data_IF_481258087787
#
_entry.id   IF_481258087787
#
_cell.length_a   1.000
_cell.length_b   1.000
_cell.length_c   1.000
_cell.angle_alpha   90.00
_cell.angle_beta   90.00
_cell.angle_gamma   90.00
#
_symmetry.space_group_name_H-M   'P 1'
#
loop_
_entity.id
_entity.type
_entity.pdbx_description
1 polymer ?
#
# COMPACT_ATOMS: atom_id res chain seq x y z
N UNK A 1 -7.71 -5.48 -9.50
CA UNK A 1 -8.27 -5.52 -8.12
C UNK A 1 -8.31 -3.89 -7.96
N UNK A 2 -9.50 -3.43 -7.39
CA UNK A 2 -9.56 -2.01 -6.86
C UNK A 2 -9.18 -2.21 -5.41
N UNK A 3 -8.21 -1.36 -5.10
CA UNK A 3 -8.03 -1.05 -3.59
C UNK A 3 -8.56 0.08 -2.74
N UNK A 4 -8.76 -0.30 -1.15
CA UNK A 4 -9.60 0.79 -0.71
C UNK A 4 -9.06 0.80 0.96
N UNK A 5 -9.71 2.33 1.17
CA UNK A 5 -8.64 2.26 2.54
C UNK A 5 -9.15 1.30 3.94
N UNK A 6 -10.23 1.11 3.62
CA UNK A 6 -11.20 0.03 5.06
C UNK A 6 -10.62 -1.12 4.63
N UNK A 7 -10.29 -1.60 3.85
CA UNK A 7 -9.51 -3.09 3.29
C UNK A 7 -8.78 -3.48 4.68
N UNK A 8 -9.83 -4.44 5.31
CA UNK A 8 -9.04 -5.69 6.11
C UNK A 8 -8.87 -6.95 5.42
N UNK A 9 -7.80 -7.36 5.19
CA UNK A 9 -7.32 -8.71 4.92
C UNK A 9 -7.86 -9.66 5.80
N UNK A 10 -7.64 -10.90 5.59
CA UNK A 10 -8.28 -12.33 6.56
C UNK A 10 -6.98 -12.24 7.51
N UNK A 11 -7.43 -13.14 8.45
CA UNK A 11 -6.71 -13.03 9.74
C UNK A 11 -6.08 -14.72 9.04
N UNK A 12 -4.69 -14.46 9.51
CA UNK A 12 -3.77 -15.85 9.38
C UNK A 12 -4.47 -16.74 10.01
N UNK A 13 -4.47 -18.02 9.98
CA UNK A 13 -4.60 -19.14 9.79
C UNK A 13 -3.29 -19.89 10.93
N UNK A 14 -3.89 -20.12 12.10
CA UNK A 14 -2.68 -21.11 12.87
C UNK A 14 -3.14 -22.39 12.54
N UNK A 15 -2.30 -23.73 12.49
CA UNK A 15 -2.31 -24.52 12.19
C UNK A 15 -2.40 -25.67 13.33
N UNK A 16 -3.13 -26.51 13.36
CA UNK A 16 -2.92 -27.55 14.92
C UNK A 16 -2.09 -28.21 14.63
N UNK A 17 -1.78 -28.72 15.73
CA UNK A 17 -0.77 -29.73 16.45
C UNK A 17 -0.24 -30.61 15.58
N UNK A 18 1.16 -31.45 15.14
CA UNK A 18 1.25 -32.76 14.29
C UNK A 18 0.53 -33.14 15.12
N UNK A 19 0.31 -34.72 14.64
CA UNK A 19 -0.10 -36.24 15.21
C UNK A 19 1.24 -36.61 16.02
N UNK A 20 1.00 -37.08 17.23
CA UNK A 20 1.93 -37.18 17.98
C UNK A 20 2.76 -38.56 17.57
N UNK A 21 4.06 -38.26 17.26
CA UNK A 21 5.28 -39.57 16.73
C UNK A 21 5.01 -40.80 17.42
N UNK A 22 4.50 -40.78 19.08
CA UNK A 22 4.10 -42.21 19.51
C UNK A 22 3.04 -43.08 19.24
N UNK A 23 1.93 -42.33 18.08
CA UNK A 23 0.73 -42.96 17.21
C UNK A 23 1.14 -43.54 16.51
N UNK A 24 2.07 -43.03 15.46
CA UNK A 24 3.02 -43.96 14.62
C UNK A 24 3.90 -45.09 15.16
N UNK A 25 4.34 -44.88 16.40
CA UNK A 25 5.04 -46.15 17.27
C UNK A 25 4.08 -46.79 17.59
N UNK A 26 2.70 -46.49 17.98
CA UNK A 26 2.07 -47.28 18.98
C UNK A 26 1.75 -48.62 17.74
N UNK A 27 0.95 -47.60 16.20
CA UNK A 27 0.52 -48.06 15.35
C UNK A 27 1.82 -49.21 14.64
N UNK A 28 2.58 -48.67 14.46
CA UNK A 28 3.73 -50.17 14.17
C UNK A 28 3.88 -51.05 15.01
N UNK A 29 3.74 -50.96 16.41
CA UNK A 29 4.20 -52.17 17.66
C UNK A 29 2.52 -52.98 17.25
N UNK A 30 1.78 -52.29 17.37
CA UNK A 30 0.76 -53.15 17.41
C UNK A 30 0.09 -53.83 15.66
N UNK A 31 0.78 -53.68 15.00
CA UNK A 31 0.14 -54.06 13.50
C UNK A 31 1.58 -55.19 13.47
N UNK A 32 2.74 -55.02 14.11
CA UNK A 32 3.75 -55.64 13.99
C UNK A 32 3.81 -57.11 14.79
N UNK A 33 2.98 -56.60 15.86
CA UNK A 33 3.13 -57.67 17.09
C UNK A 33 1.75 -58.85 16.62
N UNK A 34 0.87 -57.79 15.81
CA UNK A 34 -0.41 -58.81 14.90
C UNK A 34 0.06 -59.66 13.94
N UNK A 35 1.11 -59.43 13.00
CA UNK A 35 1.76 -60.21 12.39
C UNK A 35 2.66 -60.93 12.59
N UNK A 36 3.21 -61.09 13.88
CA UNK A 36 4.03 -61.65 14.28
C UNK A 36 2.47 -63.21 14.98
N UNK A 37 1.90 -62.67 15.83
CA UNK A 37 0.93 -63.59 16.05
C UNK A 37 -0.02 -64.28 15.10
N UNK A 38 -0.60 -63.54 14.04
CA UNK A 38 -0.68 -64.35 12.34
C UNK A 38 -0.17 -65.15 11.79
N UNK A 39 0.62 -64.92 11.30
CA UNK A 39 1.98 -65.73 11.13
C UNK A 39 2.44 -66.47 11.56
N UNK A 40 3.03 -67.41 12.81
CA UNK A 40 3.20 -68.22 13.56
C UNK A 40 1.57 -68.49 13.32
N UNK A 41 0.43 -68.32 13.72
CA UNK A 41 -0.79 -68.99 13.92
C UNK A 41 -1.11 -69.85 13.00
N UNK A 42 -0.87 -69.06 11.74
CA UNK A 42 -1.39 -69.75 10.48
C UNK A 42 -0.42 -70.63 9.62
N UNK A 43 1.01 -70.66 10.35
CA UNK A 43 2.01 -71.10 9.22
C UNK A 43 1.53 -72.64 9.23
N UNK A 44 1.61 -72.95 8.14
CA UNK A 44 1.54 -74.24 7.51
C UNK A 44 2.84 -74.99 7.71
N UNK A 45 2.81 -76.71 6.71
CA UNK A 45 4.25 -77.23 7.45
C UNK A 45 5.36 -76.86 6.24
N UNK A 46 5.76 -75.41 5.94
CA UNK A 46 6.55 -75.19 5.35
C UNK A 46 7.86 -74.70 6.26
N UNK A 47 8.65 -74.78 5.19
CA UNK A 47 10.13 -74.07 6.20
C UNK A 47 9.95 -72.59 6.99
N UNK A 48 10.62 -72.63 7.89
CA UNK A 48 10.76 -71.19 8.67
C UNK A 48 11.40 -70.40 7.71
N UNK A 49 12.34 -71.08 7.11
CA UNK A 49 13.88 -70.31 6.43
C UNK A 49 13.14 -69.67 4.98
N UNK A 50 11.71 -69.80 4.20
CA UNK A 50 11.32 -69.31 3.02
C UNK A 50 11.05 -67.99 3.02
N UNK A 51 11.46 -67.72 1.79
CA UNK A 51 11.10 -65.94 1.77
C UNK A 51 9.54 -65.57 2.04
N UNK A 52 8.78 -66.64 2.14
CA UNK A 52 7.00 -66.61 2.00
C UNK A 52 6.52 -66.26 3.47
N UNK A 53 7.68 -66.65 4.28
CA UNK A 53 7.36 -66.43 5.83
C UNK A 53 7.88 -65.41 6.45
N UNK A 54 8.26 -64.40 5.83
CA UNK A 54 9.58 -63.47 6.03
C UNK A 54 8.58 -61.75 5.65
N UNK A 55 7.87 -62.35 4.12
CA UNK A 55 6.50 -61.53 3.59
C UNK A 55 6.12 -61.68 4.62
N UNK A 56 5.25 -62.33 4.92
CA UNK A 56 4.10 -62.43 6.24
C UNK A 56 4.40 -61.72 7.26
N UNK A 57 5.43 -62.30 7.98
CA UNK A 57 6.08 -61.86 8.91
C UNK A 57 6.25 -60.31 9.28
N UNK A 58 7.05 -59.56 8.17
CA UNK A 58 7.52 -58.71 8.09
C UNK A 58 7.13 -57.47 7.13
N UNK A 59 7.07 -58.01 6.04
CA UNK A 59 6.85 -57.63 4.38
C UNK A 59 5.57 -56.37 4.95
N UNK A 60 4.21 -57.17 5.18
CA UNK A 60 2.98 -57.10 4.93
C UNK A 60 2.62 -56.39 6.23
N UNK A 61 3.15 -56.39 7.66
CA UNK A 61 3.00 -55.99 8.65
C UNK A 61 3.20 -54.64 8.56
N UNK A 62 4.57 -54.48 7.57
CA UNK A 62 5.39 -52.95 7.64
C UNK A 62 4.48 -52.27 6.59
N UNK A 63 3.99 -52.68 5.27
CA UNK A 63 3.47 -52.33 4.41
C UNK A 63 2.09 -51.59 4.85
N UNK A 64 1.38 -51.93 5.94
CA UNK A 64 0.27 -51.96 6.20
C UNK A 64 0.28 -50.67 7.45
N UNK A 65 1.86 -50.62 8.08
CA UNK A 65 2.56 -49.66 9.48
C UNK A 65 2.39 -48.38 8.21
N UNK A 66 2.65 -48.26 7.28
CA UNK A 66 3.25 -47.68 6.31
C UNK A 66 2.34 -46.86 6.01
N UNK A 67 1.32 -47.65 5.04
CA UNK A 67 -0.15 -46.66 4.72
C UNK A 67 -1.26 -46.41 5.59
N UNK A 68 -1.05 -46.69 6.99
CA UNK A 68 -1.96 -45.96 7.56
C UNK A 68 -1.56 -44.78 8.41
N UNK A 69 0.11 -44.97 8.63
CA UNK A 69 0.98 -43.82 9.41
C UNK A 69 0.66 -42.73 8.04
N UNK A 70 0.84 -43.22 6.28
CA UNK A 70 1.26 -42.32 5.33
C UNK A 70 -0.51 -41.09 4.97
N UNK A 71 -1.34 -42.46 5.58
CA UNK A 71 -2.71 -41.40 5.36
C UNK A 71 -3.30 -40.33 6.48
N UNK A 72 -2.43 -40.86 8.08
CA UNK A 72 -2.67 -39.89 8.97
C UNK A 72 -2.10 -38.80 8.86
N UNK A 73 -0.55 -38.50 8.44
CA UNK A 73 0.03 -37.16 8.31
C UNK A 73 -0.07 -36.84 6.78
N UNK A 74 -0.94 -37.42 6.06
CA UNK A 74 -1.54 -36.48 4.50
C UNK A 74 -2.32 -35.79 4.74
N UNK A 75 -3.25 -35.87 5.98
CA UNK A 75 -4.35 -35.21 6.14
C UNK A 75 -3.66 -33.40 6.75
N UNK A 76 -2.57 -33.90 7.89
CA UNK A 76 -1.64 -32.70 8.70
C UNK A 76 -1.08 -32.43 7.52
N UNK A 77 -0.42 -33.09 6.57
CA UNK A 77 0.65 -32.21 5.39
C UNK A 77 -0.11 -31.09 4.79
N UNK A 78 -1.23 -31.80 4.76
CA UNK A 78 -2.34 -30.59 3.20
C UNK A 78 -2.80 -29.87 4.36
N UNK A 79 -3.75 -29.68 5.52
CA UNK A 79 -3.89 -28.72 6.72
C UNK A 79 -2.67 -27.66 6.64
N UNK A 80 -1.30 -27.84 6.96
CA UNK A 80 -0.15 -27.57 6.70
C UNK A 80 0.15 -26.02 5.68
N UNK A 81 -0.19 -26.95 4.62
CA UNK A 81 0.44 -26.02 3.22
C UNK A 81 -1.11 -25.55 2.89
N UNK A 82 -2.23 -25.45 3.06
CA UNK A 82 -3.41 -24.79 2.91
C UNK A 82 -2.78 -23.33 4.15
N UNK A 83 -2.96 -23.94 5.45
CA UNK A 83 -2.21 -22.72 6.31
C UNK A 83 -1.52 -21.72 6.19
N UNK A 84 -0.03 -22.19 5.35
CA UNK A 84 1.12 -21.82 4.85
C UNK A 84 0.57 -20.81 4.01
N UNK A 85 0.14 -21.20 2.88
CA UNK A 85 -0.39 -20.66 1.39
C UNK A 85 -1.18 -19.37 1.79
N UNK A 86 -2.56 -19.81 2.64
CA UNK A 86 -3.31 -18.85 3.07
C UNK A 86 -2.37 -17.78 3.94
N UNK A 87 -1.86 -17.91 4.58
CA UNK A 87 -0.87 -16.92 5.34
C UNK A 87 -0.19 -16.12 4.39
N UNK A 88 0.68 -16.74 3.67
CA UNK A 88 1.51 -16.27 1.96
C UNK A 88 0.61 -14.90 1.70
N UNK A 89 -0.81 -15.89 1.49
CA UNK A 89 -1.77 -14.25 1.12
C UNK A 89 -2.10 -12.96 1.68
N UNK A 90 -2.58 -13.93 2.91
CA UNK A 90 -2.37 -12.53 3.47
C UNK A 90 -1.52 -11.58 3.69
N UNK A 91 -0.10 -11.92 3.48
CA UNK A 91 0.86 -10.70 3.77
C UNK A 91 1.07 -10.38 2.42
N UNK A 92 0.94 -10.95 1.59
CA UNK A 92 0.52 -10.72 0.11
C UNK A 92 -0.24 -9.40 -0.49
N UNK A 93 -1.11 -9.78 0.45
CA UNK A 93 -2.53 -8.79 0.36
C UNK A 93 -2.14 -7.79 0.90
N UNK A 94 -1.30 -7.83 2.34
CA UNK A 94 -1.26 -6.38 3.35
C UNK A 94 -0.26 -5.68 2.46
N UNK A 95 0.98 -6.73 2.29
CA UNK A 95 2.15 -5.80 1.46
C UNK A 95 1.41 -4.51 0.07
N UNK A 96 1.02 -5.29 -0.52
CA UNK A 96 -0.03 -5.10 -1.74
C UNK A 96 -0.62 -3.33 -1.48
N UNK A 97 -1.49 -3.82 -0.55
CA UNK A 97 -1.93 -2.83 0.15
C UNK A 97 -1.38 -1.67 0.82
N UNK A 98 0.07 -2.07 1.97
CA UNK A 98 0.83 -0.85 2.49
C UNK A 98 1.23 -0.60 0.84
N UNK A 99 1.81 -0.92 -0.14
CA UNK A 99 2.39 -0.42 -1.35
C UNK A 99 0.90 0.56 -1.96
N UNK A 100 0.28 0.36 -2.29
CA UNK A 100 -0.99 1.19 -2.43
C UNK A 100 -1.04 2.36 -2.17
N UNK A 101 -1.27 1.76 -0.71
CA UNK A 101 -1.86 3.57 -0.07
C UNK A 101 -0.19 4.20 0.19
N UNK A 102 1.03 3.80 0.40
CA UNK A 102 2.09 4.60 -0.33
C UNK A 102 2.55 5.14 -1.38
N UNK A 103 1.61 4.63 -2.60
CA UNK A 103 1.20 5.76 -3.75
C UNK A 103 1.43 7.13 -3.21
N UNK A 104 2.37 7.79 -4.08
CA UNK A 104 2.51 9.42 -3.51
C UNK A 104 3.48 10.18 -4.96
N UNK A 105 2.65 11.10 -4.66
CA UNK A 105 3.33 12.62 -5.63
C UNK A 105 4.71 13.17 -4.69
N UNK A 106 5.77 13.20 -5.68
CA UNK A 106 6.74 14.16 -5.98
C UNK A 106 6.64 15.36 -5.53
N UNK A 107 7.00 15.98 -4.58
CA UNK A 107 7.34 17.34 -4.75
C UNK A 107 8.29 17.61 -4.56
N UNK A 108 8.88 18.37 -6.10
CA UNK A 108 10.45 18.27 -6.65
C UNK A 108 10.89 19.47 -5.46
N UNK A 109 9.94 20.71 -5.51
CA UNK A 109 10.59 21.87 -5.71
C UNK A 109 8.98 22.83 -5.30
N UNK A 110 9.31 23.81 -4.20
CA UNK A 110 7.92 24.62 -3.61
C UNK A 110 8.21 26.20 -3.65
N UNK A 111 7.44 27.26 -4.21
CA UNK A 111 7.43 28.48 -3.49
C UNK A 111 6.20 29.24 -3.03
N UNK A 112 6.24 29.79 -1.69
CA UNK A 112 4.73 30.24 -1.14
C UNK A 112 5.39 31.99 -1.27
N UNK A 113 4.40 32.70 -1.44
CA UNK A 113 3.95 34.00 -0.95
C UNK A 113 2.87 34.44 -0.46
N UNK A 114 3.31 34.81 0.79
CA UNK A 114 1.84 35.16 1.78
C UNK A 114 2.05 36.51 2.42
N UNK A 115 1.44 37.18 3.24
CA UNK A 115 0.93 38.44 3.77
C UNK A 115 1.92 38.41 5.00
N UNK A 116 2.81 36.97 5.37
CA UNK A 116 3.63 37.13 6.33
C UNK A 116 4.81 36.67 5.66
N UNK A 117 6.40 36.57 5.89
CA UNK A 117 7.24 36.67 5.49
C UNK A 117 7.50 35.20 5.96
N UNK A 118 8.32 33.79 5.49
CA UNK A 118 8.67 33.26 6.55
C UNK A 118 7.89 32.42 7.66
N UNK A 119 6.36 32.27 6.86
CA UNK A 119 5.40 31.75 7.48
C UNK A 119 4.95 30.22 8.48
N UNK A 120 5.32 29.73 7.18
CA UNK A 120 5.51 27.86 7.96
C UNK A 120 6.56 28.02 9.16
N UNK A 121 7.95 28.95 8.89
CA UNK A 121 8.79 28.39 10.31
C UNK A 121 8.59 29.38 11.48
N UNK A 122 7.67 30.58 10.98
CA UNK A 122 7.33 31.46 11.82
C UNK A 122 6.07 30.67 12.84
N UNK A 123 5.45 29.63 12.21
CA UNK A 123 3.91 29.34 12.33
C UNK A 123 4.55 27.91 13.29
N UNK A 124 5.51 27.11 13.49
CA UNK A 124 5.99 25.96 14.42
C UNK A 124 7.26 26.95 14.99
N UNK A 125 7.47 28.16 15.73
CA UNK A 125 8.20 28.91 16.24
C UNK A 125 9.43 28.87 16.19
N UNK A 126 10.00 28.22 14.79
CA UNK A 126 11.50 28.50 14.65
C UNK A 126 12.16 30.04 14.02
N UNK A 127 11.31 30.84 13.92
CA UNK A 127 11.81 31.63 13.66
C UNK A 127 10.95 33.31 14.07
N UNK A 128 11.00 33.84 14.96
CA UNK A 128 10.29 34.67 15.34
C UNK A 128 8.86 34.50 15.73
N UNK A 129 7.86 35.41 16.69
CA UNK A 129 6.71 35.19 16.94
C UNK A 129 5.55 34.76 15.77
N UNK A 130 4.90 33.81 16.77
CA UNK A 130 3.84 33.28 15.65
C UNK A 130 2.92 34.62 15.44
N UNK A 131 2.16 34.68 13.90
CA UNK A 131 1.63 35.53 13.65
C UNK A 131 0.22 35.30 14.00
N UNK A 132 -0.54 36.70 14.18
CA UNK A 132 -2.02 36.70 14.78
C UNK A 132 -3.04 37.46 13.96
N UNK A 133 -3.03 36.98 12.72
CA UNK A 133 -4.12 37.67 11.57
C UNK A 133 -5.53 36.53 11.62
N UNK A 134 -6.04 35.82 12.38
CA UNK A 134 -7.22 35.68 12.74
C UNK A 134 -8.45 36.73 11.89
N UNK A 135 -9.10 36.11 11.28
CA UNK A 135 -10.36 37.20 10.54
C UNK A 135 -10.05 38.57 9.76
N UNK A 136 -8.37 38.77 9.35
CA UNK A 136 -7.87 39.69 8.70
C UNK A 136 -7.93 38.87 7.29
N UNK A 137 -7.90 40.00 6.26
CA UNK A 137 -7.84 40.05 4.72
C UNK A 137 -7.02 40.48 4.25
N UNK A 138 -5.66 40.21 4.73
CA UNK A 138 -4.01 40.81 4.21
C UNK A 138 -3.77 40.88 2.77
N UNK A 139 -3.12 41.75 2.22
CA UNK A 139 -2.32 41.69 1.48
C UNK A 139 -1.16 40.98 0.73
N UNK A 140 -0.43 40.55 0.14
CA UNK A 140 0.61 40.11 -0.20
C UNK A 140 2.00 41.49 0.26
N UNK A 141 2.97 40.66 1.14
CA UNK A 141 3.94 41.27 1.91
C UNK A 141 4.91 41.51 0.26
N UNK A 142 5.53 43.15 0.21
CA UNK A 142 6.01 43.96 -0.33
C UNK A 142 5.61 43.86 -1.39
N UNK A 143 4.64 43.71 -2.20
CA UNK A 143 4.02 43.51 -3.32
C UNK A 143 2.88 45.46 -3.94
N UNK A 144 3.42 46.36 -3.98
CA UNK A 144 2.89 47.44 -4.24
C UNK A 144 1.11 47.27 -5.21
N UNK A 145 0.28 48.26 -5.30
CA UNK A 145 -0.87 48.26 -5.76
C UNK A 145 -0.88 49.04 -7.09
N UNK A 146 0.27 48.93 -7.53
CA UNK A 146 0.39 48.86 -9.32
C UNK A 146 -0.85 48.29 -9.94
N UNK A 147 -0.99 48.81 -11.06
CA UNK A 147 -1.65 48.19 -11.96
C UNK A 147 -1.93 46.89 -12.27
N UNK A 148 -3.32 46.11 -12.28
CA UNK A 148 -3.45 44.54 -11.94
C UNK A 148 -2.56 43.63 -12.83
N UNK A 149 -1.85 44.53 -13.85
CA UNK A 149 -1.37 43.23 -15.19
C UNK A 149 0.29 43.42 -14.14
N UNK A 150 0.60 44.49 -13.74
CA UNK A 150 2.22 44.58 -13.68
C UNK A 150 2.09 44.11 -12.43
N UNK A 151 1.06 43.55 -11.52
CA UNK A 151 1.13 43.28 -10.08
C UNK A 151 1.25 41.43 -10.51
N UNK A 152 0.81 40.87 -11.50
CA UNK A 152 0.38 39.39 -11.41
C UNK A 152 1.80 39.25 -12.29
N UNK A 153 2.02 40.02 -13.07
CA UNK A 153 3.81 39.84 -13.39
C UNK A 153 4.74 39.87 -12.21
N UNK A 154 4.76 40.12 -11.40
CA UNK A 154 5.48 40.94 -10.11
C UNK A 154 5.88 39.61 -9.32
N UNK A 155 4.50 39.32 -8.86
CA UNK A 155 4.12 37.77 -8.29
C UNK A 155 4.33 36.27 -9.01
N UNK A 156 4.08 36.34 -10.31
CA UNK A 156 4.44 35.22 -11.23
C UNK A 156 5.92 35.25 -11.05
N UNK A 157 6.73 36.15 -11.08
CA UNK A 157 8.39 36.31 -11.30
C UNK A 157 9.08 36.27 -9.87
N UNK A 158 8.19 36.61 -9.27
CA UNK A 158 9.04 35.81 -7.80
C UNK A 158 8.40 34.47 -7.07
N UNK A 159 7.63 34.33 -7.73
CA UNK A 159 7.19 32.95 -7.68
C UNK A 159 8.23 31.37 -8.43
N UNK A 160 8.37 32.03 -9.95
CA UNK A 160 9.20 31.22 -10.92
C UNK A 160 10.73 31.24 -10.61
N UNK A 161 11.26 32.88 -10.62
CA UNK A 161 12.35 33.14 -9.89
C UNK A 161 13.43 31.62 -9.35
N UNK A 162 12.78 31.35 -8.19
CA UNK A 162 13.33 30.62 -7.26
C UNK A 162 13.63 29.10 -8.01
N UNK A 163 12.45 28.92 -8.50
CA UNK A 163 12.55 27.45 -9.54
C UNK A 163 12.96 27.65 -10.51
N UNK A 164 13.31 28.53 -10.98
CA UNK A 164 14.28 28.35 -12.80
C UNK A 164 14.50 27.70 -12.88
N UNK A 165 16.33 27.42 -12.09
CA UNK A 165 17.06 26.40 -12.24
C UNK A 165 16.34 25.27 -12.67
N UNK A 166 15.75 24.93 -11.73
CA UNK A 166 14.77 23.53 -11.42
C UNK A 166 13.82 23.11 -12.85
N UNK A 167 12.99 23.96 -13.12
CA UNK A 167 12.35 23.80 -14.32
C UNK A 167 13.16 23.31 -15.55
N UNK A 168 14.10 25.02 -15.48
CA UNK A 168 15.00 24.57 -16.72
C UNK A 168 15.95 23.44 -16.92
N UNK A 169 15.92 23.10 -15.82
CA UNK A 169 16.78 21.16 -15.49
C UNK A 169 15.97 20.47 -15.93
N UNK A 170 14.92 20.52 -15.74
CA UNK A 170 13.66 18.96 -15.46
C UNK A 170 13.24 19.48 -17.51
N UNK A 171 12.55 20.37 -17.68
CA UNK A 171 11.88 20.50 -18.95
C UNK A 171 12.89 20.76 -19.76
N UNK A 172 14.13 20.74 -19.96
CA UNK A 172 14.90 20.13 -20.98
C UNK A 172 15.04 18.89 -21.66
N UNK A 173 14.66 18.10 -20.85
CA UNK A 173 14.26 16.63 -21.16
C UNK A 173 13.32 15.77 -21.24
N UNK A 174 12.30 16.49 -20.24
CA UNK A 174 10.85 15.89 -20.07
C UNK A 174 9.88 16.49 -20.53
N UNK A 175 8.66 16.32 -20.78
CA UNK A 175 7.55 17.32 -20.69
C UNK A 175 6.76 18.09 -19.63
N UNK A 176 6.62 19.08 -19.66
CA UNK A 176 6.37 19.41 -18.50
C UNK A 176 4.97 20.12 -19.02
N UNK A 177 3.77 20.53 -18.20
CA UNK A 177 2.42 21.10 -17.94
C UNK A 177 2.81 22.16 -16.84
N UNK A 178 2.03 23.54 -16.94
CA UNK A 178 1.94 24.92 -15.83
C UNK A 178 0.50 24.78 -15.81
N UNK A 179 -0.48 24.51 -14.70
CA UNK A 179 -1.67 25.00 -14.26
C UNK A 179 -1.62 26.39 -13.60
N UNK A 180 -2.11 27.33 -14.27
CA UNK A 180 -2.20 28.70 -13.98
C UNK A 180 -4.14 28.48 -13.43
N UNK A 181 -3.95 28.67 -11.97
CA UNK A 181 -5.37 29.25 -10.81
C UNK A 181 -5.35 30.11 -10.72
N UNK A 182 -6.02 31.29 -11.15
CA UNK A 182 -6.17 32.44 -11.32
C UNK A 182 -7.46 33.53 -11.33
N UNK A 183 -7.45 34.84 -11.40
CA UNK A 183 -8.90 34.85 -11.39
C UNK A 183 -9.56 35.11 -12.65
N UNK A 184 -8.70 35.40 -14.12
CA UNK A 184 -9.26 35.36 -15.40
C UNK A 184 -8.25 34.64 -16.08
N UNK A 185 -9.21 34.07 -17.21
CA UNK A 185 -8.32 33.69 -18.11
C UNK A 185 -7.31 34.28 -19.28
N UNK A 186 -7.26 35.54 -18.89
CA UNK A 186 -6.46 36.50 -19.72
C UNK A 186 -5.03 36.46 -18.95
N UNK A 187 -5.15 36.00 -17.81
CA UNK A 187 -3.82 36.26 -17.42
C UNK A 187 -2.56 34.94 -17.80
N UNK A 188 -3.17 33.96 -18.32
CA UNK A 188 -2.53 32.91 -18.73
C UNK A 188 -1.22 33.45 -20.08
N UNK A 189 -1.96 34.76 -20.89
CA UNK A 189 -1.02 35.16 -21.89
C UNK A 189 -0.20 35.81 -20.98
N UNK A 190 -0.45 36.82 -19.65
CA UNK A 190 0.87 37.06 -19.29
C UNK A 190 2.03 36.21 -18.63
N UNK A 191 1.32 35.42 -18.40
CA UNK A 191 1.92 33.74 -17.84
C UNK A 191 3.07 33.30 -19.47
N UNK A 192 2.42 33.39 -20.50
CA UNK A 192 3.48 32.56 -21.28
C UNK A 192 4.53 33.87 -21.65
N UNK A 193 4.27 35.07 -22.03
CA UNK A 193 5.24 36.35 -21.98
C UNK A 193 6.41 36.15 -20.65
N UNK A 194 5.87 36.34 -19.52
CA UNK A 194 6.74 36.26 -18.68
C UNK A 194 7.93 34.92 -18.70
N UNK A 195 7.54 33.56 -19.07
CA UNK A 195 7.57 32.66 -19.62
C UNK A 195 8.66 32.61 -20.35
N UNK A 196 8.76 33.11 -21.51
CA UNK A 196 9.67 33.55 -22.83
C UNK A 196 10.61 34.89 -21.97
N UNK A 197 10.53 35.89 -21.39
CA UNK A 197 11.14 36.67 -20.84
C UNK A 197 12.49 35.89 -19.55
N UNK A 198 11.41 34.44 -18.99
CA UNK A 198 12.59 34.35 -17.95
C UNK A 198 13.64 33.19 -18.72
N UNK A 199 13.56 33.00 -19.96
CA UNK A 199 14.07 32.19 -21.18
C UNK A 199 13.63 30.60 -20.81
N UNK A 200 12.99 30.17 -20.14
CA UNK A 200 12.03 28.80 -19.83
C UNK A 200 12.11 28.07 -21.01
N UNK A 201 11.90 26.49 -21.06
CA UNK A 201 12.18 25.75 -21.95
C UNK A 201 10.99 25.63 -22.88
N UNK A 202 10.76 25.73 -24.00
CA UNK A 202 9.65 25.54 -24.91
C UNK A 202 8.68 24.35 -24.83
N UNK A 203 9.37 22.85 -23.88
CA UNK A 203 8.62 21.82 -23.78
C UNK A 203 7.19 21.82 -23.06
N UNK A 204 6.95 22.85 -23.29
CA UNK A 204 5.77 22.88 -22.00
C UNK A 204 3.82 23.52 -22.74
N UNK A 205 3.19 22.83 -22.20
CA UNK A 205 2.09 23.15 -22.19
C UNK A 205 1.65 23.94 -20.66
N UNK A 206 0.52 24.91 -21.41
CA UNK A 206 -0.19 25.39 -20.42
C UNK A 206 -1.80 25.54 -20.09
N UNK A 207 -2.51 25.40 -19.09
CA UNK A 207 -3.54 25.65 -19.11
C UNK A 207 -4.11 26.49 -17.74
N UNK A 208 -5.20 27.52 -18.08
CA UNK A 208 -5.58 28.13 -16.89
C UNK A 208 -7.01 27.10 -16.24
N UNK A 209 -7.17 27.64 -14.87
CA UNK A 209 -7.95 27.16 -13.89
C UNK A 209 -8.80 28.10 -12.95
N UNK A 210 -10.43 28.09 -13.04
CA UNK A 210 -10.65 28.94 -12.07
C UNK A 210 -10.29 29.10 -10.65
N UNK A 211 -10.14 30.30 -9.92
CA UNK A 211 -10.00 30.06 -8.69
C UNK A 211 -10.96 29.61 -7.86
N UNK A 212 -12.62 29.72 -8.50
CA UNK A 212 -13.62 28.65 -8.24
C UNK A 212 -13.16 26.97 -7.98
N UNK A 213 -12.32 26.88 -9.19
CA UNK A 213 -12.64 24.92 -9.01
C UNK A 213 -11.59 24.48 -7.86
N UNK A 214 -11.42 23.46 -7.33
CA UNK A 214 -10.36 23.11 -6.33
C UNK A 214 -9.54 21.72 -7.44
N UNK A 215 -8.11 22.39 -7.09
CA UNK A 215 -7.14 21.94 -7.83
C UNK A 215 -6.64 20.75 -6.74
N UNK A 216 -6.80 19.87 -7.39
CA UNK A 216 -5.98 18.30 -7.00
C UNK A 216 -4.84 17.91 -7.11
N UNK A 217 -3.82 18.02 -6.21
CA UNK A 217 -2.32 17.87 -6.39
C UNK A 217 -2.15 16.49 -7.01
N UNK A 218 -3.16 15.21 -6.10
CA UNK A 218 -2.85 13.52 -6.12
C UNK A 218 -3.96 13.26 -7.26
N UNK A 219 -4.32 14.05 -7.73
CA UNK A 219 -5.51 13.43 -8.94
C UNK A 219 -4.95 12.92 -10.09
N UNK A 220 -4.36 13.98 -11.02
CA UNK A 220 -3.54 13.76 -11.92
C UNK A 220 -2.26 12.36 -11.51
N UNK A 221 -1.92 12.04 -10.71
CA UNK A 221 -0.80 10.65 -10.48
C UNK A 221 -1.54 9.40 -9.96
N UNK A 222 -2.65 10.17 -9.14
CA UNK A 222 -3.83 8.60 -8.66
C UNK A 222 -4.84 8.34 -9.25
N UNK A 223 -5.14 8.85 -10.66
CA UNK A 223 -6.33 8.99 -11.67
C UNK A 223 -5.96 7.05 -12.50
N UNK A 224 -7.14 6.78 -13.15
CA UNK A 224 -7.10 5.76 -13.97
C UNK A 224 -6.40 6.77 -15.52
N UNK A 225 -6.72 8.45 -15.43
CA UNK A 225 -6.47 9.10 -16.87
C UNK A 225 -4.85 9.14 -16.91
N UNK A 226 -4.18 9.43 -18.39
CA UNK A 226 -2.34 9.51 -17.80
C UNK A 226 -2.33 11.19 -17.64
N UNK A 227 -1.27 11.26 -16.55
CA UNK A 227 -0.94 12.92 -16.31
C UNK A 227 -0.63 13.58 -17.57
N UNK A 228 -0.70 14.59 -17.62
CA UNK A 228 -0.69 15.84 -18.87
C UNK A 228 0.46 15.80 -19.12
N UNK A 229 1.73 15.11 -18.39
CA UNK A 229 3.44 15.56 -18.69
C UNK A 229 3.55 14.49 -17.41
N UNK A 230 5.24 14.19 -17.60
CA UNK A 230 5.81 14.06 -16.88
C UNK A 230 6.17 14.97 -15.55
N UNK A 231 5.59 15.81 -15.63
CA UNK A 231 6.08 16.90 -14.92
C UNK A 231 4.77 17.97 -14.43
N UNK A 232 4.72 18.44 -13.40
CA UNK A 232 3.04 19.31 -13.51
C UNK A 232 3.66 20.62 -12.81
N UNK A 233 4.05 21.70 -12.98
CA UNK A 233 3.92 22.97 -12.18
C UNK A 233 2.52 23.40 -12.05
N UNK A 234 2.34 23.36 -10.61
CA UNK A 234 0.83 24.11 -10.61
C UNK A 234 0.95 25.73 -9.79
N UNK A 235 0.95 26.87 -10.37
CA UNK A 235 0.69 28.26 -10.28
C UNK A 235 -0.67 28.72 -9.44
N UNK A 236 -0.90 28.82 -8.56
CA UNK A 236 -1.77 29.62 -8.21
C UNK A 236 -1.69 30.82 -7.43
N UNK A 237 -2.58 31.68 -7.62
CA UNK A 237 -2.58 33.08 -7.56
C UNK A 237 -3.91 33.10 -7.18
N UNK A 238 -4.34 34.04 -5.38
CA UNK A 238 -4.95 34.56 -5.18
C UNK A 238 -4.91 36.10 -4.71
N UNK A 239 -5.11 36.85 -5.38
CA UNK A 239 -4.88 38.36 -5.27
C UNK A 239 -6.56 39.03 -5.58
N UNK A 240 -6.25 40.11 -4.30
CA UNK A 240 -7.75 41.05 -4.17
C UNK A 240 -7.38 42.08 -5.34
N UNK A 241 -8.36 42.52 -5.82
CA UNK A 241 -9.16 43.42 -7.14
C UNK A 241 -9.20 44.30 -6.30
N UNK A 242 -8.91 45.60 -7.11
CA UNK A 242 -9.36 46.92 -6.78
C UNK A 242 -10.15 47.09 -6.93
N UNK A 243 -11.30 46.59 -7.97
CA UNK A 243 -12.95 46.86 -7.93
C UNK A 243 -13.76 46.27 -6.80
N UNK A 244 -13.04 45.14 -6.21
CA UNK A 244 -14.14 44.57 -5.58
C UNK A 244 -13.58 44.47 -3.81
N UNK A 245 -14.42 44.00 -2.98
CA UNK A 245 -13.78 44.36 -1.56
C UNK A 245 -13.41 42.74 -1.21
N UNK A 246 -12.13 42.85 -0.55
CA UNK A 246 -10.88 41.52 -0.16
C UNK A 246 -12.25 40.47 0.65
N UNK A 247 -12.32 39.48 -0.03
CA UNK A 247 -13.15 38.11 0.66
C UNK A 247 -11.87 37.55 1.40
N UNK A 248 -11.04 36.70 1.21
CA UNK A 248 -9.70 36.31 2.01
C UNK A 248 -8.85 37.08 1.85
N UNK A 249 -7.40 36.41 2.21
CA UNK A 249 -6.39 37.01 2.35
C UNK A 249 -5.42 36.36 0.91
N UNK A 250 -4.55 37.22 0.56
CA UNK A 250 -3.83 37.00 -0.46
C UNK A 250 -2.95 36.23 -0.35
N UNK A 251 -2.37 35.44 -1.30
CA UNK A 251 -1.73 34.08 -1.03
C UNK A 251 -1.26 34.01 -2.40
N UNK A 252 0.22 33.45 -2.44
CA UNK A 252 0.47 32.60 -4.32
C UNK A 252 1.52 32.03 -4.37
N UNK A 253 1.38 30.63 -4.83
CA UNK A 253 2.16 29.43 -4.68
C UNK A 253 2.50 28.98 -5.98
N UNK A 254 3.71 28.40 -6.29
CA UNK A 254 4.29 27.71 -7.08
C UNK A 254 4.83 26.40 -6.39
N UNK A 255 4.10 25.32 -6.84
CA UNK A 255 4.15 23.75 -7.14
C UNK A 255 4.60 22.76 -7.97
N UNK A 256 6.33 22.22 -7.93
CA UNK A 256 6.38 21.41 -9.11
C UNK A 256 6.32 20.08 -8.30
N UNK A 257 5.58 19.32 -9.28
CA UNK A 257 5.23 17.91 -8.92
C UNK A 257 5.71 16.89 -10.06
N UNK A 258 5.42 15.36 -9.72
CA UNK A 258 5.92 14.11 -10.86
C UNK A 258 5.63 12.97 -10.01
N UNK A 259 5.45 11.91 -10.42
CA UNK A 259 5.69 11.05 -9.88
C UNK A 259 6.54 10.35 -9.34
N UNK A 260 6.89 9.00 -8.42
CA UNK A 260 7.76 8.01 -8.29
C UNK A 260 8.73 7.81 -9.09
N UNK A 261 8.08 7.59 -9.97
CA UNK A 261 8.59 6.17 -11.38
C UNK A 261 9.27 7.33 -11.98
N UNK A 262 8.95 8.69 -12.72
CA UNK A 262 9.58 9.66 -13.25
C UNK A 262 11.11 10.13 -12.00
N UNK A 263 10.35 10.26 -11.05
CA UNK A 263 11.26 10.78 -10.36
C UNK A 263 12.35 9.61 -10.02
N UNK A 264 12.34 8.28 -9.66
CA UNK A 264 13.71 7.37 -9.84
C UNK A 264 14.06 7.28 -11.06
N UNK A 265 13.62 7.57 -12.35
CA UNK A 265 14.46 7.34 -13.28
C UNK A 265 14.80 8.27 -14.25
N UNK A 266 14.63 9.51 -13.22
CA UNK A 266 15.42 11.05 -13.64
C UNK A 266 16.75 11.00 -13.17
N UNK A 267 18.17 10.94 -14.02
CA UNK A 267 19.24 11.24 -13.83
C UNK A 267 20.05 12.32 -14.00
N UNK A 268 19.21 13.70 -12.93
CA UNK A 268 19.95 14.45 -12.35
C UNK A 268 19.58 13.73 -10.84
N UNK A 269 20.81 15.23 -10.29
CA UNK A 269 21.59 14.52 -9.17
C UNK A 269 20.24 15.35 -7.41
N UNK A 270 18.76 15.35 -8.29
CA UNK A 270 18.23 16.30 -7.46
C UNK A 270 17.58 15.39 -6.29
N UNK A 271 17.40 15.98 -5.37
CA UNK A 271 16.50 15.21 -4.12
C UNK A 271 15.08 15.77 -4.32
N UNK A 272 13.96 15.14 -3.82
CA UNK A 272 13.20 15.47 -4.26
C UNK A 272 12.91 16.10 -2.49
N UNK A 273 12.04 17.79 -2.90
CA UNK A 273 11.56 17.98 -1.48
C UNK A 273 10.93 17.35 -0.80
N UNK A 274 9.70 16.57 -1.02
CA UNK A 274 8.93 15.99 -0.05
C UNK A 274 8.09 14.91 -0.53
N UNK A 275 7.19 14.51 0.16
CA UNK A 275 6.56 13.23 -0.70
C UNK A 275 5.03 13.50 -0.03
N UNK A 276 4.39 13.48 -1.01
CA UNK A 276 3.08 14.14 -0.79
C UNK A 276 1.85 12.30 -0.78
N UNK A 277 2.11 11.76 0.47
CA UNK A 277 1.52 10.29 0.12
C UNK A 277 0.12 10.51 0.27
N UNK A 278 -0.58 8.95 -0.31
CA UNK A 278 -2.15 9.21 -0.64
C UNK A 278 -3.25 9.58 0.26
N UNK A 279 -3.87 10.09 -0.36
CA UNK A 279 -5.12 10.85 0.46
C UNK A 279 -5.80 10.17 1.38
N UNK A 280 -6.49 10.18 1.99
CA UNK A 280 -7.84 9.85 2.55
C UNK A 280 -8.74 10.30 2.61
N UNK A 281 -9.92 10.44 2.39
CA UNK A 281 -10.89 11.46 2.41
C UNK A 281 -12.32 10.77 3.15
N UNK A 282 -12.74 11.40 4.61
CA UNK A 282 -13.46 10.65 4.80
C UNK A 282 -14.63 12.01 5.47
N UNK A 283 -16.08 11.55 5.77
CA UNK A 283 -17.13 12.60 5.97
C UNK A 283 -16.79 12.80 7.96
N UNK A 284 -17.92 13.56 8.51
CA UNK A 284 -17.53 14.19 9.96
C UNK A 284 -17.70 13.22 10.68
N UNK A 285 -18.17 12.26 10.83
CA UNK A 285 -18.62 10.53 11.45
C UNK A 285 -17.62 9.78 11.48
N UNK A 286 -17.13 9.74 9.93
CA UNK A 286 -15.91 8.73 9.56
C UNK A 286 -14.38 9.51 10.08
N UNK A 287 -14.20 10.91 10.31
CA UNK A 287 -13.49 10.80 10.44
C UNK A 287 -12.18 10.01 11.22
N UNK A 288 -12.30 9.90 12.76
CA UNK A 288 -11.98 8.75 12.86
C UNK A 288 -11.44 7.88 12.72
N UNK A 289 -12.45 6.63 11.72
CA UNK A 289 -11.87 5.45 11.15
C UNK A 289 -11.42 5.66 10.32
N UNK A 290 -10.90 6.97 9.39
CA UNK A 290 -10.32 7.23 8.45
C UNK A 290 -9.35 7.65 8.91
N UNK A 291 -8.79 8.45 10.03
CA UNK A 291 -7.39 8.13 10.46
C UNK A 291 -6.53 7.43 11.32
N UNK A 292 -7.78 6.48 11.74
CA UNK A 292 -7.30 4.72 12.05
C UNK A 292 -6.62 4.39 10.88
N UNK A 293 -7.68 4.26 9.60
CA UNK A 293 -6.93 3.39 8.71
C UNK A 293 -5.77 4.03 7.78
N UNK A 294 -5.82 5.41 7.95
CA UNK A 294 -4.54 5.71 7.48
C UNK A 294 -2.79 5.53 8.24
N UNK A 295 -3.22 5.58 9.62
CA UNK A 295 -1.88 4.88 10.29
C UNK A 295 -1.76 3.61 10.40
N UNK A 296 -2.70 3.10 10.12
CA UNK A 296 -2.53 1.10 9.87
C UNK A 296 -2.53 0.82 8.62
N UNK A 297 -1.90 1.49 7.40
CA UNK A 297 -1.49 1.22 6.29
C UNK A 297 0.02 1.87 6.99
N UNK A 298 0.38 2.41 7.81
CA UNK A 298 1.67 2.93 8.09
C UNK A 298 2.24 3.34 6.96
N UNK A 299 1.70 4.47 5.98
CA UNK A 299 2.75 5.39 5.34
C UNK A 299 4.52 5.62 5.59
N UNK A 300 3.96 5.88 6.63
CA UNK A 300 5.15 6.24 7.58
C UNK A 300 5.10 6.18 9.13
N UNK A 301 5.98 5.83 9.63
CA UNK A 301 6.07 5.35 11.09
C UNK A 301 5.52 6.41 11.53
N UNK A 302 4.53 5.87 12.77
CA UNK A 302 3.76 7.05 13.52
C UNK A 302 4.51 7.86 14.10
N UNK A 303 5.54 7.45 14.67
CA UNK A 303 6.86 7.98 15.57
C UNK A 303 7.07 9.41 15.11
N UNK A 304 6.90 9.16 13.75
CA UNK A 304 7.59 10.50 12.90
C UNK A 304 6.70 11.54 12.37
N UNK A 305 5.63 10.86 12.71
CA UNK A 305 4.50 12.19 12.46
C UNK A 305 4.29 13.22 13.69
N UNK A 306 4.72 14.49 13.59
CA UNK A 306 4.70 15.73 14.31
C UNK A 306 4.27 16.31 14.69
N UNK A 307 3.25 16.90 13.28
CA UNK A 307 2.33 18.23 13.68
C UNK A 307 1.49 17.68 12.28
N UNK A 308 0.52 18.99 13.15
CA UNK A 308 -0.92 18.59 12.75
C UNK A 308 -1.23 19.92 11.84
N UNK A 309 -1.63 20.46 10.96
CA UNK A 309 -1.87 21.17 9.88
C UNK A 309 -3.40 21.30 9.53
N UNK A 310 -4.15 22.33 9.65
CA UNK A 310 -5.39 22.58 9.21
C UNK A 310 -5.48 24.09 8.70
N UNK A 311 -6.55 24.01 7.87
CA UNK A 311 -7.46 25.47 7.55
C UNK A 311 -8.72 25.09 6.83
N UNK A 312 -9.14 26.41 6.46
CA UNK A 312 -10.43 25.85 6.09
C UNK A 312 -11.49 25.18 6.52
N UNK A 313 -11.01 24.69 7.94
CA UNK A 313 -12.16 23.81 8.53
C UNK A 313 -13.15 24.28 9.23
N UNK A 314 -14.40 23.68 8.84
CA UNK A 314 -15.64 24.29 9.78
C UNK A 314 -15.04 23.91 11.61
N UNK A 315 -15.23 24.57 12.16
CA UNK A 315 -14.70 24.61 14.01
C UNK A 315 -15.06 22.99 14.07
N UNK A 316 -16.33 22.71 14.23
CA UNK A 316 -16.83 20.84 14.48
C UNK A 316 -16.18 19.90 13.71
N UNK A 317 -15.56 20.54 12.24
CA UNK A 317 -14.51 18.85 11.78
C UNK A 317 -13.23 19.59 12.14
N UNK A 318 -13.26 20.05 12.54
CA UNK A 318 -11.09 20.98 13.39
C UNK A 318 -11.16 20.04 14.49
N UNK A 319 -12.49 19.98 15.05
CA UNK A 319 -12.03 19.70 16.65
C UNK A 319 -12.54 18.11 16.55
N UNK A 320 -13.07 17.70 15.30
CA UNK A 320 -13.27 15.93 15.36
C UNK A 320 -11.93 15.54 14.78
N UNK A 321 -11.24 15.94 13.87
CA UNK A 321 -10.31 15.72 13.52
C UNK A 321 -8.83 15.72 14.19
N UNK A 322 -8.94 16.68 15.24
CA UNK A 322 -7.85 16.80 16.29
C UNK A 322 -8.21 15.65 17.31
N UNK A 323 -9.61 15.74 17.50
CA UNK A 323 -9.82 14.49 18.59
C UNK A 323 -9.82 13.32 18.13
N UNK A 324 -9.86 12.74 16.70
CA UNK A 324 -9.82 11.59 16.19
C UNK A 324 -7.89 11.17 16.20
N UNK A 325 -7.24 12.29 15.30
CA UNK A 325 -6.01 11.93 15.65
C UNK A 325 -5.57 11.91 16.75
N UNK A 326 -5.88 12.31 18.33
CA UNK A 326 -5.73 11.85 19.63
C UNK A 326 -5.91 11.07 20.14
N UNK A 327 -7.21 10.31 19.90
CA UNK A 327 -7.36 8.91 20.08
C UNK A 327 -7.05 7.93 19.42
N UNK A 328 -6.34 8.07 18.04
CA UNK A 328 -5.76 7.34 17.08
C UNK A 328 -4.02 7.22 18.32
N UNK A 329 -3.96 7.68 19.56
CA UNK A 329 -2.51 7.97 19.88
C UNK A 329 -1.49 8.89 19.37
N UNK A 330 -1.72 9.72 18.49
CA UNK A 330 -0.71 10.74 18.26
C UNK A 330 -1.24 11.99 19.25
N UNK A 331 -0.24 12.32 19.84
CA UNK A 331 -0.37 13.64 20.36
C UNK A 331 0.59 14.98 20.25
N UNK A 332 -0.09 15.84 18.82
CA UNK A 332 0.24 16.77 18.04
C UNK A 332 0.17 18.02 18.18
N UNK A 333 1.14 18.89 18.14
CA UNK A 333 1.03 20.16 17.84
C UNK A 333 -0.26 20.75 17.05
N UNK A 334 -1.27 21.13 16.66
CA UNK A 334 -1.74 21.67 15.93
C UNK A 334 -1.85 22.88 15.35
N UNK A 335 -1.25 23.28 13.97
CA UNK A 335 -0.83 24.43 13.60
C UNK A 335 -2.22 24.61 11.99
N UNK A 336 -3.21 25.73 12.89
CA UNK A 336 -4.50 26.56 11.94
C UNK A 336 -3.81 27.77 10.83
N UNK A 337 -3.48 27.53 10.07
CA UNK A 337 -2.94 28.49 8.81
C UNK A 337 -4.23 29.86 8.98
N UNK A 338 -5.34 29.68 9.33
CA UNK A 338 -6.21 30.48 9.34
C UNK A 338 -6.15 31.79 10.45
N UNK A 339 -5.49 31.02 11.03
CA UNK A 339 -5.16 31.88 12.60
C UNK A 339 -3.89 32.70 12.18
N UNK A 340 -3.32 32.51 11.42
CA UNK A 340 -1.89 32.99 11.10
C UNK A 340 -1.64 34.01 10.02
N UNK A 341 -2.44 33.34 9.03
CA UNK A 341 -2.48 34.05 7.32
C UNK A 341 -3.61 35.12 7.51
N UNK A 342 -4.83 35.01 8.19
CA UNK A 342 -6.32 35.34 8.37
C UNK A 342 -7.64 34.36 7.39
N UNK A 343 -8.25 35.09 7.04
CA UNK A 343 -9.55 34.78 6.34
C UNK A 343 -8.96 33.41 4.76
N UNK A 344 -9.32 32.50 5.20
CA UNK A 344 -8.91 31.30 3.71
C UNK A 344 -9.39 31.63 2.47
N UNK A 345 -8.74 31.24 1.95
CA UNK A 345 -9.50 31.46 0.34
C UNK A 345 -9.06 30.25 -0.55
N UNK A 346 -9.73 29.68 -1.98
CA UNK A 346 -9.65 28.96 -2.81
C UNK A 346 -8.09 28.40 -2.80
N UNK A 347 -7.05 28.87 -2.47
CA UNK A 347 -5.67 28.55 -3.05
C UNK A 347 -5.21 28.51 -1.07
N UNK A 348 -5.62 28.43 -0.20
CA UNK A 348 -5.05 27.81 1.00
C UNK A 348 -4.97 26.49 1.07
N UNK A 349 -5.74 25.18 1.01
CA UNK A 349 -5.27 24.02 0.72
C UNK A 349 -3.98 23.34 0.00
N UNK A 350 -3.95 24.20 -0.90
CA UNK A 350 -2.56 24.29 -2.00
C UNK A 350 -1.42 24.85 -1.10
N UNK A 351 -1.62 25.93 -0.21
CA UNK A 351 -0.49 26.83 0.60
C UNK A 351 -0.34 25.61 1.48
N UNK A 352 -1.50 24.70 2.90
CA UNK A 352 -0.78 24.16 3.72
C UNK A 352 0.17 23.34 3.04
N UNK A 353 0.07 22.82 2.04
CA UNK A 353 0.27 21.68 1.62
C UNK A 353 1.86 22.21 1.04
N UNK A 354 2.12 22.86 0.46
CA UNK A 354 3.42 23.97 0.38
C UNK A 354 4.37 24.25 1.45
N UNK A 355 3.72 24.35 2.31
CA UNK A 355 4.17 25.29 3.58
C UNK A 355 4.47 23.79 4.14
N UNK A 356 3.73 22.71 4.58
CA UNK A 356 4.29 21.51 4.78
C UNK A 356 5.39 20.75 4.60
N UNK A 357 5.68 20.81 2.88
CA UNK A 357 6.52 20.42 2.29
C UNK A 357 7.98 21.21 2.42
N UNK A 358 7.90 22.37 2.66
CA UNK A 358 9.06 23.21 3.23
C UNK A 358 9.14 23.13 4.53
N UNK A 359 8.45 22.94 5.48
CA UNK A 359 8.96 22.72 6.92
C UNK A 359 9.39 21.32 7.19
N UNK A 360 9.26 19.92 6.03
CA UNK A 360 9.87 18.60 6.13
C UNK A 360 11.08 18.83 5.83
N UNK A 361 11.88 19.76 4.86
CA UNK A 361 13.38 20.07 4.58
C UNK A 361 14.06 20.51 5.91
N UNK A 362 13.15 21.17 7.16
CA UNK A 362 13.99 22.04 7.96
C UNK A 362 14.10 20.91 9.21
N UNK A 363 13.95 19.24 8.87
CA UNK A 363 13.63 18.00 10.09
C UNK A 363 12.54 18.02 10.71
N UNK A 364 11.81 19.29 10.97
CA UNK A 364 10.10 18.56 11.89
C UNK A 364 9.46 17.51 11.47
N UNK A 365 10.44 16.49 11.05
CA UNK A 365 9.17 15.23 10.69
C UNK A 365 8.47 15.31 9.47
N UNK A 366 7.47 14.23 9.76
CA UNK A 366 6.57 14.20 8.82
C UNK A 366 5.41 14.91 9.06
N UNK A 367 4.34 15.68 8.78
CA UNK A 367 3.55 16.71 8.70
C UNK A 367 1.99 16.01 8.20
N UNK A 368 1.15 16.23 9.48
CA UNK A 368 -0.02 15.40 8.64
C UNK A 368 -1.01 16.80 8.12
N UNK A 369 -1.57 16.87 7.17
CA UNK A 369 -2.01 18.12 6.58
C UNK A 369 -3.94 17.59 6.62
N UNK A 370 -4.88 18.12 7.31
CA UNK A 370 -6.40 18.19 6.90
C UNK A 370 -6.61 19.45 6.01
N UNK A 371 -7.30 19.05 4.97
CA UNK A 371 -8.30 20.43 4.29
C UNK A 371 -9.31 19.93 4.02
N UNK A 372 -10.48 20.79 3.93
CA UNK A 372 -11.68 20.46 3.68
C UNK A 372 -12.05 19.92 2.26
N UNK A 373 -13.20 19.24 1.99
CA UNK A 373 -13.57 18.42 1.14
C UNK A 373 -14.89 19.13 0.80
N UNK A 374 -16.20 18.73 0.21
CA UNK A 374 -17.72 18.90 -0.14
C UNK A 374 -17.74 18.74 0.87
N UNK A 375 -17.73 17.40 1.46
CA UNK A 375 -18.35 16.83 2.43
C UNK A 375 -17.42 16.41 3.94
N UNK A 376 -16.67 16.14 3.29
CA UNK A 376 -15.88 16.35 5.12
C UNK A 376 -14.42 16.72 5.12
N UNK A 377 -13.56 15.70 5.44
CA UNK A 377 -12.29 16.20 5.41
C UNK A 377 -11.28 15.32 4.79
N UNK A 378 -10.18 15.75 3.87
CA UNK A 378 -9.40 15.16 3.52
C UNK A 378 -7.36 15.13 4.69
N UNK A 379 -7.24 13.81 4.27
CA UNK A 379 -6.24 14.13 5.21
C UNK A 379 -4.74 13.33 4.80
N UNK A 380 -3.74 14.16 4.68
CA UNK A 380 -2.64 13.58 4.05
C UNK A 380 -1.66 14.00 4.77
N UNK A 381 -0.22 12.85 4.58
CA UNK A 381 0.93 13.10 5.21
C UNK A 381 1.67 13.75 3.99
N UNK A 382 2.51 13.90 4.86
CA UNK A 382 3.39 14.78 3.71
C UNK A 382 5.09 14.88 5.17
N UNK A 383 6.22 14.04 3.49
CA UNK A 383 7.03 13.51 4.28
C UNK A 383 8.54 13.13 3.70
N UNK A 384 9.69 12.92 3.92
CA UNK A 384 10.95 12.62 3.13
C UNK A 384 11.18 11.09 2.93
N UNK A 385 10.76 10.55 4.04
CA UNK A 385 11.12 8.70 4.42
C UNK A 385 9.44 8.22 4.48
N UNK A 386 9.84 6.98 3.61
CA UNK A 386 8.52 5.94 3.52
C UNK A 386 8.52 5.15 4.97
N UNK A 387 7.54 4.33 5.37
CA UNK A 387 8.06 3.07 6.15
C UNK A 387 8.41 1.92 4.95
N UNK A 388 9.35 0.97 5.32
CA UNK A 388 9.58 -0.28 4.65
C UNK A 388 8.65 -1.27 4.39
N UNK A 389 8.45 -1.64 3.42
CA UNK A 389 7.21 -2.47 3.22
C UNK A 389 8.60 -3.70 2.76
N UNK A 390 8.43 -4.80 3.70
CA UNK A 390 8.78 -6.24 3.69
C UNK A 390 8.69 -6.86 2.47
N UNK A 391 9.79 -7.30 1.35
CA UNK A 391 9.43 -7.98 0.56
C UNK A 391 8.60 -9.47 0.59
N UNK A 392 7.55 -10.21 0.66
CA UNK A 392 6.83 -11.10 0.84
C UNK A 392 7.56 -11.74 -0.15
N UNK A 393 8.44 -13.02 0.71
CA UNK A 393 9.01 -14.20 0.01
C UNK A 393 8.21 -15.27 -0.44
N UNK A 394 8.10 -15.44 -2.40
CA UNK A 394 7.40 -16.01 -2.60
C UNK A 394 7.73 -17.55 -1.42
N UNK A 395 5.95 -18.33 -1.22
CA UNK A 395 5.84 -19.40 -0.36
C UNK A 395 5.40 -20.05 -1.74
N UNK A 396 6.37 -21.41 -1.09
CA UNK A 396 6.06 -22.72 -2.09
C UNK A 396 5.00 -23.45 -1.89
N UNK A 397 3.70 -23.64 -2.57
CA UNK A 397 2.60 -24.11 -2.57
C UNK A 397 3.16 -25.75 -3.00
N UNK A 398 3.18 -26.73 -1.85
CA UNK A 398 3.58 -27.95 -2.00
C UNK A 398 3.03 -28.91 -3.28
N UNK A 399 3.51 -29.56 -4.38
CA UNK A 399 2.79 -29.99 -5.03
C UNK A 399 2.24 -31.91 -4.92
N UNK A 400 3.23 -32.01 -4.24
CA UNK A 400 3.83 -33.99 -3.66
C UNK A 400 3.21 -33.39 -2.22
N UNK A 401 2.55 -34.42 -1.54
CA UNK A 401 2.68 -34.60 -0.38
C UNK A 401 3.56 -36.31 0.05
N UNK A 402 4.39 -35.65 1.17
CA UNK A 402 5.80 -37.13 0.92
C UNK A 402 5.13 -38.06 2.18
N UNK A 403 4.03 -37.62 2.78
CA UNK A 403 3.29 -38.62 3.47
C UNK A 403 2.54 -39.54 2.68
N UNK A 404 1.46 -39.10 1.76
CA UNK A 404 0.79 -39.77 1.01
C UNK A 404 1.82 -40.76 -0.26
N UNK A 405 2.57 -39.48 -0.79
CA UNK A 405 3.70 -40.73 -1.85
C UNK A 405 3.53 -42.13 -1.02
N UNK A 406 4.62 -42.03 0.38
CA UNK A 406 5.00 -43.06 1.51
C UNK A 406 3.59 -43.92 2.02
N UNK A 407 2.53 -43.49 1.97
CA UNK A 407 1.34 -44.11 1.82
C UNK A 407 0.86 -45.00 1.24
N UNK A 408 1.09 -44.44 -0.30
CA UNK A 408 0.42 -45.39 -1.56
C UNK A 408 1.26 -45.82 -1.90
N UNK A 409 3.00 -45.96 -1.40
CA UNK A 409 3.61 -47.01 -1.49
C UNK A 409 3.64 -47.98 -0.82
N UNK A 410 3.18 -48.05 0.54
CA UNK A 410 2.75 -48.89 1.65
C UNK A 410 1.97 -49.91 0.95
N UNK A 411 0.51 -49.27 0.14
CA UNK A 411 -0.74 -49.79 -0.58
C UNK A 411 -0.33 -50.37 -1.61
N UNK A 412 0.69 -50.24 -2.44
CA UNK A 412 0.93 -50.97 -3.29
C UNK A 412 2.28 -51.95 -2.78
N UNK A 413 2.83 -51.77 -1.96
CA UNK A 413 3.13 -53.27 -1.36
C UNK A 413 2.73 -54.58 -0.82
N UNK A 414 1.51 -53.64 -0.28
CA UNK A 414 0.71 -54.90 0.38
C UNK A 414 -0.37 -55.79 -0.58
N UNK A 415 -0.46 -54.45 -1.85
CA UNK A 415 -1.27 -55.60 -2.97
C UNK A 415 -0.77 -56.19 -3.61
N UNK A 416 0.80 -55.74 -3.73
CA UNK A 416 1.39 -57.00 -4.54
C UNK A 416 2.25 -58.17 -3.92
N UNK A 417 2.77 -58.14 -2.58
CA UNK A 417 3.27 -59.32 -1.52
C UNK A 417 1.49 -59.74 -0.87
N UNK A 418 0.45 -59.26 -0.84
CA UNK A 418 -0.65 -59.73 -0.58
C UNK A 418 -1.27 -60.56 -1.42
N UNK A 419 -1.46 -60.50 -2.91
CA UNK A 419 -1.66 -61.15 -4.14
C UNK A 419 -0.75 -62.63 -4.15
N UNK A 420 0.33 -62.33 -3.94
CA UNK A 420 1.32 -63.73 -4.29
C UNK A 420 0.86 -64.10 -3.19
N UNK A 421 0.96 -64.03 -2.07
CA UNK A 421 0.73 -64.65 -0.84
C UNK A 421 -0.59 -65.28 -0.63
N UNK A 422 -1.45 -64.70 -1.10
CA UNK A 422 -2.98 -65.53 -1.18
C UNK A 422 -2.77 -66.36 -2.79
N UNK A 423 -2.07 -66.53 -3.39
CA UNK A 423 -1.70 -66.98 -4.34
C UNK A 423 -2.80 -66.86 -5.89
N UNK A 424 -3.08 -65.32 -5.53
CA UNK A 424 -4.36 -64.78 -6.49
C UNK A 424 -3.30 -64.03 -7.75
N UNK A 425 -2.10 -63.90 -7.52
CA UNK A 425 -1.25 -63.02 -8.38
C UNK A 425 -1.26 -63.66 -9.80
N UNK A 426 -1.97 -62.59 -10.45
CA UNK A 426 -1.77 -62.36 -12.18
C UNK A 426 -1.05 -61.75 -12.89
N UNK A 427 -0.61 -61.66 -13.87
CA UNK A 427 0.46 -60.54 -14.62
C UNK A 427 0.19 -58.91 -14.46
N UNK A 428 -0.91 -58.79 -14.85
CA UNK A 428 -1.82 -57.73 -14.79
C UNK A 428 -2.40 -57.31 -13.45
N UNK A 429 -1.99 -57.77 -12.49
CA UNK A 429 -1.82 -56.79 -11.34
C UNK A 429 -1.01 -56.07 -10.97
N UNK A 430 -0.11 -56.45 -10.90
CA UNK A 430 1.60 -56.12 -11.29
C UNK A 430 1.49 -54.91 -12.40
N UNK A 431 1.21 -54.93 -13.60
CA UNK A 431 0.93 -53.81 -14.27
C UNK A 431 0.09 -52.91 -13.81
N UNK A 432 -0.84 -53.04 -13.27
CA UNK A 432 -2.07 -51.98 -12.54
C UNK A 432 -1.63 -51.49 -11.40
N UNK A 433 -0.32 -52.02 -10.66
CA UNK A 433 -0.02 -51.37 -9.30
C UNK A 433 1.03 -50.00 -10.00
N UNK A 434 1.85 -50.83 -10.71
CA UNK A 434 2.73 -49.74 -11.53
C UNK A 434 2.13 -48.69 -12.15
N UNK A 435 1.56 -49.09 -13.07
CA UNK A 435 0.62 -48.31 -13.74
C UNK A 435 -0.40 -46.92 -12.59
N UNK A 436 -0.49 -47.22 -11.44
CA UNK A 436 -1.03 -46.47 -10.04
C UNK A 436 -0.04 -45.75 -9.54
N UNK A 437 1.11 -46.20 -9.57
CA UNK A 437 1.73 -45.52 -8.70
C UNK A 437 2.51 -44.75 -9.81
N UNK A 438 2.73 -44.58 -10.98
CA UNK A 438 2.48 -43.90 -12.36
C UNK A 438 1.96 -42.57 -12.14
N UNK A 439 0.56 -42.91 -12.29
CA UNK A 439 -0.39 -42.33 -12.12
C UNK A 439 -0.78 -41.55 -11.19
N UNK A 440 0.03 -41.48 -10.10
CA UNK A 440 -0.26 -41.05 -8.42
C UNK A 440 0.31 -39.52 -8.48
N UNK A 441 1.58 -39.18 -8.95
CA UNK A 441 2.42 -38.62 -9.57
C UNK A 441 1.09 -37.32 -10.25
N UNK A 442 0.72 -37.17 -11.13
CA UNK A 442 0.12 -36.42 -11.86
C UNK A 442 -1.34 -36.10 -11.20
N UNK A 443 -2.19 -37.66 -10.56
CA UNK A 443 -3.10 -37.03 -9.57
C UNK A 443 -2.87 -36.07 -8.38
N UNK A 444 -1.98 -36.54 -7.46
CA UNK A 444 -1.40 -35.40 -6.27
C UNK A 444 -1.23 -33.99 -7.08
N UNK A 445 -0.27 -33.79 -8.08
CA UNK A 445 0.01 -32.60 -8.73
C UNK A 445 -1.63 -31.78 -9.38
N UNK A 446 -2.75 -32.51 -10.21
CA UNK A 446 -3.94 -31.90 -10.33
C UNK A 446 -4.47 -31.63 -9.26
N UNK A 447 -4.62 -32.59 -7.40
CA UNK A 447 -5.43 -32.23 -7.00
C UNK A 447 -4.86 -31.01 -5.96
N UNK A 448 -3.49 -31.28 -6.15
CA UNK A 448 -3.05 -29.44 -5.05
C UNK A 448 -2.90 -28.43 -5.95
N UNK A 449 -3.34 -28.61 -6.82
CA UNK A 449 -3.54 -27.04 -7.89
C UNK A 449 -4.81 -26.91 -7.80
N UNK A 450 -5.93 -27.61 -7.84
CA UNK A 450 -7.44 -27.75 -7.45
C UNK A 450 -7.25 -26.75 -6.15
N UNK A 451 -6.64 -27.84 -5.43
CA UNK A 451 -6.74 -27.09 -3.79
C UNK A 451 -6.41 -25.66 -3.23
N UNK A 452 -5.09 -25.59 -4.04
CA UNK A 452 -4.46 -24.22 -4.45
C UNK A 452 -5.47 -23.16 -4.79
N UNK A 453 -6.48 -23.62 -5.83
CA UNK A 453 -7.27 -22.53 -6.63
C UNK A 453 -8.63 -22.70 -5.79
N UNK A 454 -9.26 -23.32 -4.99
CA UNK A 454 -10.16 -23.18 -4.67
C UNK A 454 -9.90 -22.75 -2.92
N UNK A 455 -8.93 -22.58 -2.42
CA UNK A 455 -8.54 -22.07 -1.27
C UNK A 455 -8.06 -20.64 -1.53
N UNK A 456 -7.63 -20.31 -2.97
CA UNK A 456 -7.66 -18.87 -3.56
C UNK A 456 -8.41 -17.91 -3.74
N UNK A 457 -9.88 -18.73 -4.23
CA UNK A 457 -10.86 -18.16 -4.69
C UNK A 457 -11.59 -18.48 -3.24
N UNK A 458 -11.44 -19.15 -2.13
CA UNK A 458 -12.44 -18.59 -0.89
C UNK A 458 -11.29 -17.39 -0.13
N UNK A 459 -10.55 -17.42 -0.28
CA UNK A 459 -9.39 -15.75 0.19
C UNK A 459 -10.04 -14.88 -0.51
N UNK A 460 -10.49 -15.04 -1.52
CA UNK A 460 -10.78 -13.83 -2.40
C UNK A 460 -12.01 -13.20 -2.42
N UNK A 461 -13.57 -14.70 -1.67
CA UNK A 461 -14.14 -14.11 -1.42
C UNK A 461 -14.59 -13.74 -0.37
N UNK A 462 -13.51 -13.78 0.81
CA UNK A 462 -13.65 -13.38 2.27
C UNK A 462 -13.16 -12.07 2.14
N UNK A 463 -12.20 -11.58 1.02
CA UNK A 463 -11.70 -10.44 0.95
C UNK A 463 -12.67 -9.33 0.38
N UNK A 464 -13.69 -9.57 -0.81
CA UNK A 464 -14.22 -9.43 -0.74
C UNK A 464 -15.38 -8.68 -0.50
N UNK A 465 -15.37 -9.86 0.91
CA UNK A 465 -16.81 -9.49 1.94
C UNK A 465 -16.33 -8.14 2.70
N UNK A 466 -15.26 -8.84 3.44
CA UNK A 466 -15.10 -7.26 3.99
C UNK A 466 -14.87 -6.16 3.33
N UNK A 467 -14.58 -6.11 2.16
CA UNK A 467 -14.96 -4.56 1.83
C UNK A 467 -16.46 -3.84 1.37
N UNK A 468 -16.89 -4.92 1.66
CA UNK A 468 -19.13 -4.54 1.46
C UNK A 468 -19.30 -4.01 2.85
N UNK A 469 -18.40 -4.25 3.70
CA UNK A 469 -19.20 -4.64 5.43
C UNK A 469 -18.16 -2.97 5.82
N UNK A 470 -17.53 -2.34 5.18
CA UNK A 470 -17.06 -0.92 5.54
C UNK A 470 -17.17 -0.39 4.69
#
# INVERSE_FOLDING_TARGET
>A
MSMQWHMRPPLPRVCGKPPPLWIALAIYVVIQAAGVVITVLTWGPQPVASGDFFVRLLVLPLALTVALCGSLYSGYEQEVNDTDWWNFLCRETQSSWRRWAQRRVVIVASTTLTPEAELGERMLGLEGPRPANAGKRLPLANHDQASSEARLEGVLTSLLTPLSATIAGVARTRSMHVYLQSATQDDLSELRQLWQRLRLPDLVSFSWVSLDTPLSLTEPWFGNDQPPAEFVLTLACQLHRPDQAPAWSEAAIALLTTSSDVMRNYRGKRRPQAYLLRPITAEADEVTDATAALLRAQQVPPDRIKHLWTSSLPGHLRHATAAAVKDSGLDLPTHDLDEAMGEPGPVSPLLLRALAAQIVQHGQGVQLVATPTRHGVQLNLIGTQLAPVEPVKSEYYRMLSLSATIGLMGVACLTMFGAETLGVMRPWIGWAVLALVILMLPIQIGGSILNRRLLEDDFFSELQRSKERT
#
